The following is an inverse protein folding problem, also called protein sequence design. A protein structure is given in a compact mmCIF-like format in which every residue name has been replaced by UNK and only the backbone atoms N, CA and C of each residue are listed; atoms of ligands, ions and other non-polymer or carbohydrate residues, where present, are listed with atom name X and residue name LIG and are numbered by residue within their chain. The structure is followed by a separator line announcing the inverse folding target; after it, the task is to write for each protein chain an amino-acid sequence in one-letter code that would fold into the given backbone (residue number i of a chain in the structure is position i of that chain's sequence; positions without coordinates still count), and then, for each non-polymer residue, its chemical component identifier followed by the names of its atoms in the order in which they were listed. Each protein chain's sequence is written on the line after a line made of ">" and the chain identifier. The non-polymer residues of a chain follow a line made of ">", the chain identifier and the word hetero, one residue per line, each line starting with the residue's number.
data_IF_199087494024
#
_entry.id   IF_199087494024
#
_cell.length_a   1.000
_cell.length_b   1.000
_cell.length_c   1.000
_cell.angle_alpha   90.00
_cell.angle_beta   90.00
_cell.angle_gamma   90.00
#
_symmetry.space_group_name_H-M   'P 1'
#
loop_
_entity.id
_entity.type
_entity.pdbx_description
1 polymer ?
#
# COMPACT_ATOMS: atom_id res chain seq x y z
N UNK A 1 6.52 -1.69 25.86
CA UNK A 1 7.26 -2.72 24.88
C UNK A 1 8.38 -2.09 23.99
N UNK A 2 9.18 -0.97 24.80
CA UNK A 2 10.20 -0.33 23.99
C UNK A 2 11.42 -0.99 24.05
N UNK A 3 12.13 -2.25 25.11
CA UNK A 3 13.12 -2.63 25.20
C UNK A 3 13.13 -3.83 23.76
N UNK A 4 12.34 -4.71 23.62
CA UNK A 4 12.57 -5.74 22.90
C UNK A 4 13.27 -5.93 21.47
N UNK A 5 12.29 -4.11 21.24
CA UNK A 5 12.41 -4.22 19.90
C UNK A 5 13.61 -3.95 19.24
N UNK A 6 14.66 -3.41 19.94
CA UNK A 6 16.19 -3.20 19.96
C UNK A 6 16.83 -4.55 19.49
N UNK A 7 16.49 -5.52 19.93
CA UNK A 7 16.74 -6.91 19.92
C UNK A 7 16.75 -7.57 18.59
N UNK A 8 15.70 -7.37 17.58
CA UNK A 8 14.73 -7.91 16.56
C UNK A 8 16.01 -7.64 15.66
N UNK A 9 16.22 -8.75 15.00
CA UNK A 9 16.48 -9.21 13.60
C UNK A 9 16.32 -8.19 12.17
N UNK A 10 17.31 -7.60 11.57
CA UNK A 10 16.87 -6.95 10.79
C UNK A 10 17.01 -5.00 10.86
N UNK A 11 17.54 -4.69 11.83
CA UNK A 11 18.44 -3.40 11.88
C UNK A 11 19.78 -3.97 11.95
N UNK A 12 20.19 -3.41 11.00
CA UNK A 12 22.03 -3.96 11.13
C UNK A 12 22.42 -3.20 12.44
N UNK A 13 22.08 -2.43 13.19
CA UNK A 13 22.33 -1.39 14.36
C UNK A 13 23.23 -2.52 15.14
N UNK A 14 23.22 -3.77 15.41
CA UNK A 14 23.80 -4.57 16.00
C UNK A 14 25.32 -4.32 15.92
N UNK A 15 25.39 -4.21 13.90
CA UNK A 15 27.23 -4.67 13.23
C UNK A 15 27.62 -3.38 13.70
N UNK A 16 26.98 -1.95 13.80
CA UNK A 16 27.54 -1.16 14.20
C UNK A 16 27.94 -0.87 15.57
N UNK A 17 27.15 -1.28 17.05
CA UNK A 17 26.89 -1.39 17.96
C UNK A 17 28.73 -2.18 18.34
N UNK A 18 28.84 -3.27 17.38
CA UNK A 18 29.72 -4.20 18.01
C UNK A 18 31.30 -3.88 17.61
N UNK A 19 30.80 -2.82 16.20
CA UNK A 19 32.12 -1.85 15.62
C UNK A 19 32.66 -1.01 16.29
N UNK A 20 31.32 -0.37 16.99
CA UNK A 20 31.99 1.12 17.87
C UNK A 20 32.95 0.15 19.71
N UNK A 21 32.48 -0.71 19.71
CA UNK A 21 32.45 -1.49 20.75
C UNK A 21 33.77 -2.28 20.39
N UNK A 22 34.23 -2.43 19.35
CA UNK A 22 35.82 -3.00 19.15
C UNK A 22 36.60 -1.48 19.13
N UNK A 23 35.73 -0.35 18.73
CA UNK A 23 36.83 0.47 18.53
C UNK A 23 37.13 1.23 19.82
N UNK A 24 36.15 1.22 20.46
CA UNK A 24 36.42 1.48 22.10
C UNK A 24 37.63 0.81 22.90
N UNK A 25 37.37 -0.46 22.51
CA UNK A 25 38.06 -1.55 22.89
C UNK A 25 39.69 -1.11 22.14
N UNK A 26 40.09 -1.27 21.52
CA UNK A 26 41.33 -0.91 20.54
C UNK A 26 42.14 0.83 20.85
N UNK A 27 40.68 1.62 21.25
CA UNK A 27 41.29 3.18 22.06
C UNK A 27 41.66 2.74 23.60
N UNK A 28 41.09 1.87 24.47
CA UNK A 28 41.90 1.73 25.33
C UNK A 28 42.87 1.16 25.44
N UNK A 29 42.99 -0.15 24.64
CA UNK A 29 44.20 -1.18 24.76
C UNK A 29 45.71 0.05 23.82
N UNK A 30 45.28 0.95 23.21
CA UNK A 30 46.53 1.87 22.58
C UNK A 30 46.30 3.20 23.61
N UNK A 31 45.91 3.36 24.34
CA UNK A 31 45.86 4.25 25.74
C UNK A 31 46.73 3.61 26.95
N UNK A 32 46.55 2.30 27.12
CA UNK A 32 47.25 1.54 28.13
C UNK A 32 48.68 1.39 26.95
N UNK A 33 48.77 0.85 26.23
CA UNK A 33 50.25 0.85 25.69
C UNK A 33 50.75 2.26 25.71
N UNK A 34 50.60 3.64 25.72
CA UNK A 34 50.74 4.99 25.29
C UNK A 34 51.29 5.01 26.71
N UNK A 35 50.79 4.97 28.06
CA UNK A 35 51.00 4.98 29.02
C UNK A 35 51.89 3.93 29.77
N UNK A 36 52.29 2.83 28.94
CA UNK A 36 53.25 1.95 29.49
C UNK A 36 52.52 1.15 30.55
N UNK A 37 51.37 0.64 30.83
CA UNK A 37 50.33 -0.13 31.75
C UNK A 37 50.72 0.74 33.32
N UNK A 38 51.55 1.59 33.13
CA UNK A 38 51.33 2.30 34.92
C UNK A 38 50.42 3.07 35.01
N UNK A 39 49.28 3.33 34.35
CA UNK A 39 47.60 4.02 34.92
C UNK A 39 47.04 2.75 35.23
N UNK A 40 47.20 1.59 34.40
CA UNK A 40 46.34 0.29 35.27
C UNK A 40 46.91 0.00 36.70
N UNK A 41 48.70 0.15 36.84
CA UNK A 41 48.92 -0.76 38.09
C UNK A 41 48.70 0.55 39.24
N UNK A 42 48.62 2.00 38.51
CA UNK A 42 47.82 2.60 39.68
C UNK A 42 46.51 2.99 40.19
N UNK A 43 45.72 2.50 39.14
CA UNK A 43 44.29 2.32 39.46
C UNK A 43 44.13 0.97 39.97
N UNK A 44 44.75 -0.02 40.06
CA UNK A 44 44.77 -1.40 40.56
C UNK A 44 45.47 -0.95 42.22
N UNK A 45 46.55 -0.50 42.28
CA UNK A 45 46.67 -0.26 43.43
C UNK A 45 45.97 0.87 44.58
N UNK A 46 44.65 1.74 43.94
CA UNK A 46 44.00 2.52 44.80
C UNK A 46 42.76 1.19 44.84
N UNK A 47 42.11 1.03 44.00
CA UNK A 47 41.75 -0.37 44.45
C UNK A 47 41.58 -0.63 45.10
N UNK A 48 42.59 -1.52 45.63
CA UNK A 48 42.94 -2.72 46.58
C UNK A 48 43.30 -1.81 47.19
N UNK A 49 43.74 -0.75 47.65
CA UNK A 49 43.93 -0.07 49.18
C UNK A 49 42.24 0.43 49.21
N UNK A 50 41.63 0.42 48.00
CA UNK A 50 39.65 0.89 48.72
C UNK A 50 39.24 -0.31 49.38
N UNK A 51 39.63 -1.51 48.81
CA UNK A 51 38.87 -2.74 49.01
C UNK A 51 39.82 -3.33 50.70
N UNK A 52 40.81 -2.96 50.99
CA UNK A 52 41.64 -3.09 52.49
C UNK A 52 41.26 -2.56 53.40
N UNK A 53 40.97 -1.32 52.70
CA UNK A 53 40.36 0.18 53.85
C UNK A 53 38.37 -0.37 54.02
N UNK A 54 37.54 -1.07 53.61
CA UNK A 54 36.62 -1.36 53.29
C UNK A 54 35.98 -2.84 53.95
N UNK A 55 37.06 -3.80 53.92
CA UNK A 55 37.08 -5.00 54.21
C UNK A 55 38.07 -5.83 54.64
N UNK A 56 38.96 -4.99 55.26
CA UNK A 56 40.21 -5.38 56.07
C UNK A 56 40.87 -6.49 55.84
N UNK A 57 41.16 -6.98 54.07
CA UNK A 57 41.19 -8.18 53.41
C UNK A 57 41.58 -7.89 51.97
N UNK A 58 42.85 -8.28 51.22
CA UNK A 58 43.05 -8.59 49.86
C UNK A 58 42.41 -9.38 49.22
N UNK A 59 41.45 -9.14 48.17
CA UNK A 59 40.71 -10.24 48.10
C UNK A 59 40.62 -10.04 46.29
N UNK A 60 41.69 -10.66 45.50
CA UNK A 60 41.40 -10.96 44.13
C UNK A 60 39.74 -10.94 43.24
N UNK A 61 38.84 -11.77 44.25
CA UNK A 61 37.42 -11.92 43.77
C UNK A 61 36.80 -10.21 44.16
N UNK A 62 36.82 -9.99 44.87
CA UNK A 62 35.92 -8.90 44.88
C UNK A 62 36.96 -7.76 44.14
N UNK A 63 38.15 -7.86 43.67
CA UNK A 63 38.60 -6.46 42.20
C UNK A 63 37.61 -7.15 41.19
N UNK A 64 37.87 -8.35 41.47
CA UNK A 64 37.44 -9.31 39.39
C UNK A 64 35.84 -8.76 39.70
N UNK A 65 34.98 -9.06 40.81
CA UNK A 65 33.76 -8.93 40.82
C UNK A 65 33.31 -7.08 40.60
N UNK A 66 34.00 -6.38 40.75
CA UNK A 66 33.81 -4.48 40.78
C UNK A 66 34.89 -4.57 39.33
N UNK A 67 35.76 -4.97 38.41
CA UNK A 67 36.16 -5.30 37.25
C UNK A 67 34.59 -5.24 36.50
N UNK A 68 33.67 -7.00 36.51
CA UNK A 68 32.84 -7.00 35.74
C UNK A 68 31.85 -5.83 35.99
N UNK A 69 31.16 -5.37 37.24
CA UNK A 69 30.86 -4.41 37.51
C UNK A 69 30.92 -2.94 36.44
N UNK A 70 32.10 -2.55 36.25
CA UNK A 70 32.88 -1.30 35.85
C UNK A 70 32.35 -1.46 33.91
N UNK A 71 32.43 -2.86 33.52
CA UNK A 71 32.05 -3.46 32.50
C UNK A 71 30.54 -3.64 32.23
N UNK A 72 29.71 -3.90 32.94
CA UNK A 72 28.26 -3.99 32.67
C UNK A 72 27.84 -2.37 33.02
N UNK A 73 28.82 -1.39 33.81
CA UNK A 73 28.13 -0.16 33.63
C UNK A 73 28.64 0.89 32.60
N UNK A 74 29.95 0.49 32.10
CA UNK A 74 30.47 1.23 30.83
C UNK A 74 29.63 0.97 29.49
N UNK A 75 29.22 -0.55 29.74
CA UNK A 75 28.37 -1.20 28.76
C UNK A 75 27.11 -0.33 28.30
N UNK A 76 26.17 -0.58 29.73
CA UNK A 76 24.94 0.05 30.04
C UNK A 76 25.14 1.71 29.20
N UNK A 77 26.10 2.62 30.06
CA UNK A 77 26.41 4.02 29.70
C UNK A 77 26.53 4.47 28.02
N UNK A 78 27.58 3.48 27.33
CA UNK A 78 27.35 3.46 25.61
C UNK A 78 26.44 2.93 25.07
N UNK A 79 25.42 2.29 25.59
CA UNK A 79 24.25 1.70 24.86
C UNK A 79 23.17 2.90 25.14
N UNK A 80 23.30 3.54 26.33
CA UNK A 80 22.59 4.87 26.44
C UNK A 80 22.86 5.66 25.58
N UNK A 81 24.24 6.73 25.75
CA UNK A 81 25.11 7.23 24.97
C UNK A 81 24.12 7.53 23.63
N UNK A 82 24.42 6.14 22.85
CA UNK A 82 24.00 5.66 21.54
C UNK A 82 22.80 5.77 21.32
N UNK A 83 21.89 5.95 21.81
CA UNK A 83 20.19 5.41 22.05
C UNK A 83 20.11 7.55 22.10
N UNK A 84 20.57 7.96 23.00
CA UNK A 84 20.18 9.59 23.38
C UNK A 84 21.11 10.13 22.31
N UNK A 85 21.85 9.75 21.29
CA UNK A 85 22.47 10.54 20.07
C UNK A 85 21.85 10.50 18.90
N UNK A 86 21.31 9.12 18.54
CA UNK A 86 20.30 8.90 17.80
C UNK A 86 18.91 9.04 17.77
N UNK A 87 18.37 9.54 19.11
CA UNK A 87 17.20 9.97 18.87
C UNK A 87 17.14 11.45 19.21
N UNK A 88 18.43 11.98 19.58
CA UNK A 88 18.54 13.80 19.06
C UNK A 88 18.62 14.03 17.49
N UNK A 89 19.21 13.53 16.82
CA UNK A 89 19.83 13.47 15.02
C UNK A 89 18.26 13.04 14.70
N UNK A 90 17.41 11.92 15.13
CA UNK A 90 15.98 12.26 14.81
C UNK A 90 15.50 12.74 15.16
N UNK A 91 15.41 13.22 16.23
CA UNK A 91 14.35 14.25 16.77
C UNK A 91 13.99 15.95 15.54
N UNK A 92 15.10 15.85 15.33
CA UNK A 92 15.34 17.18 13.82
C UNK A 92 15.11 16.91 12.48
N UNK A 93 15.05 15.66 12.26
CA UNK A 93 14.92 14.80 10.94
C UNK A 93 13.74 14.67 10.32
N UNK A 94 12.70 14.45 11.86
CA UNK A 94 11.64 13.73 12.03
C UNK A 94 10.50 14.30 12.87
N UNK A 95 9.99 15.42 12.90
CA UNK A 95 9.35 16.38 14.13
C UNK A 95 7.98 15.79 14.20
N UNK A 96 7.60 14.78 13.81
CA UNK A 96 6.23 14.13 14.47
C UNK A 96 5.90 13.16 15.63
N UNK A 97 5.22 13.75 16.58
CA UNK A 97 5.91 13.56 18.46
C UNK A 97 5.07 11.83 18.45
N UNK A 98 4.10 11.55 18.17
CA UNK A 98 3.38 10.22 18.25
C UNK A 98 4.00 9.07 17.84
N UNK A 99 4.57 8.88 17.53
CA UNK A 99 5.17 7.54 18.06
C UNK A 99 6.95 7.12 17.91
N UNK A 100 7.06 5.68 18.65
CA UNK A 100 8.41 5.47 19.27
C UNK A 100 9.44 5.36 17.46
N UNK A 101 10.66 6.69 17.43
CA UNK A 101 11.23 6.45 16.43
C UNK A 101 11.85 5.26 15.69
N UNK A 102 11.96 4.43 16.70
CA UNK A 102 12.71 3.08 16.27
C UNK A 102 11.66 2.08 15.35
N UNK A 103 10.18 2.54 16.23
CA UNK A 103 9.13 2.14 15.06
C UNK A 103 8.92 2.55 14.08
N UNK A 104 8.90 3.84 13.88
CA UNK A 104 8.85 4.42 12.20
C UNK A 104 9.95 4.17 11.46
N UNK A 105 10.71 4.06 11.77
CA UNK A 105 12.11 3.17 10.84
C UNK A 105 12.36 1.99 10.56
N UNK A 106 11.83 0.97 11.67
CA UNK A 106 11.13 -0.31 11.49
C UNK A 106 10.12 -0.60 10.51
N UNK A 107 9.32 0.00 10.89
CA UNK A 107 8.08 -0.11 9.32
C UNK A 107 8.82 0.42 8.18
N UNK A 108 9.19 1.79 8.30
CA UNK A 108 9.56 2.35 6.64
C UNK A 108 10.51 1.26 6.26
N UNK A 109 12.12 0.31 6.85
CA UNK A 109 12.53 -1.07 6.19
C UNK A 109 11.60 -1.90 6.17
N UNK A 110 10.68 -2.14 6.63
CA UNK A 110 9.99 -3.08 6.13
C UNK A 110 8.87 -3.03 5.21
N UNK A 111 8.56 -1.89 5.06
CA UNK A 111 7.36 -1.52 3.84
C UNK A 111 8.56 -1.49 2.48
N UNK A 112 9.60 -0.86 2.20
CA UNK A 112 10.54 -0.77 1.45
C UNK A 112 10.88 -2.24 0.99
N UNK A 113 10.56 -3.41 1.89
CA UNK A 113 11.51 -4.48 1.58
C UNK A 113 10.00 -5.34 1.03
N UNK A 114 9.16 -4.96 1.28
CA UNK A 114 7.60 -5.76 1.18
C UNK A 114 7.43 -5.96 -0.36
N UNK A 115 6.53 -7.23 -0.84
CA UNK A 115 6.05 -7.67 -1.57
C UNK A 115 5.81 -6.56 -3.53
N UNK A 116 6.55 -6.48 -4.03
CA UNK A 116 6.24 -6.04 -5.25
C UNK A 116 4.48 -6.00 -5.62
N UNK A 117 3.23 -5.13 -5.40
CA UNK A 117 1.83 -5.16 -5.56
C UNK A 117 1.71 -4.70 -6.69
N UNK A 118 1.05 -5.20 -8.00
CA UNK A 118 0.09 -4.43 -8.68
C UNK A 118 -1.30 -4.50 -8.62
N UNK A 119 -1.82 -3.48 -8.49
CA UNK A 119 -3.32 -3.40 -8.69
C UNK A 119 -3.60 -2.85 -9.79
N UNK A 120 -4.99 -3.27 -10.56
CA UNK A 120 -5.72 -3.08 -11.76
C UNK A 120 -6.46 -2.99 -11.55
N UNK A 121 -7.32 -1.55 -11.84
CA UNK A 121 -8.93 -0.74 -11.61
C UNK A 121 -8.87 0.66 -12.04
N UNK A 122 -10.08 1.03 -11.31
CA UNK A 122 -10.33 2.85 -11.19
C UNK A 122 -11.34 2.48 -10.25
N UNK A 123 -11.37 3.98 -10.24
CA UNK A 123 -12.64 4.61 -9.34
C UNK A 123 -12.31 4.55 -8.10
N UNK A 124 -13.78 4.39 -6.85
CA UNK A 124 -13.54 4.74 -5.18
C UNK A 124 -12.91 3.00 -4.85
N UNK A 125 -13.57 2.43 -6.05
CA UNK A 125 -13.30 0.62 -5.09
C UNK A 125 -11.47 0.50 -5.18
N UNK A 126 -10.94 0.93 -6.00
CA UNK A 126 -9.44 0.67 -6.08
C UNK A 126 -8.66 1.95 -5.37
N UNK A 127 -9.39 2.91 -4.57
CA UNK A 127 -8.78 3.88 -4.07
C UNK A 127 -9.20 3.32 -2.60
N UNK A 128 -10.20 2.87 -2.17
CA UNK A 128 -10.43 2.09 -0.93
C UNK A 128 -9.52 1.17 -0.83
N UNK A 129 -8.88 0.20 -1.42
CA UNK A 129 -8.16 -0.98 -1.49
C UNK A 129 -6.36 -0.23 -0.83
N UNK A 130 -6.33 0.77 -1.91
CA UNK A 130 -4.81 1.35 -1.59
C UNK A 130 -5.23 2.33 -0.15
N UNK A 131 -5.60 2.72 -0.31
CA UNK A 131 -5.36 3.03 1.43
C UNK A 131 -5.38 2.27 2.36
N UNK A 132 -5.47 1.29 2.36
CA UNK A 132 -5.18 -0.02 2.87
C UNK A 132 -3.27 -0.57 2.55
N UNK A 133 -3.04 -0.86 1.42
CA UNK A 133 -2.14 -1.86 0.85
C UNK A 133 -0.84 -0.04 1.16
N UNK A 134 -1.39 0.89 1.39
CA UNK A 134 -0.02 1.33 1.75
C UNK A 134 0.81 1.57 3.25
N UNK A 135 0.09 0.82 4.09
CA UNK A 135 0.15 -0.46 5.69
C UNK A 135 1.44 -1.28 5.21
N UNK A 136 1.01 -1.95 3.70
CA UNK A 136 1.91 -3.09 3.63
C UNK A 136 3.02 -3.65 3.40
N UNK A 137 3.35 -2.00 2.13
CA UNK A 137 4.31 -2.26 0.77
C UNK A 137 4.48 -0.94 0.79
N UNK A 138 5.53 -0.42 0.33
CA UNK A 138 6.09 0.34 -0.34
C UNK A 138 6.01 0.53 -1.99
N UNK A 139 6.47 -0.87 -2.32
CA UNK A 139 6.27 -1.45 -3.51
C UNK A 139 5.34 -1.58 -4.50
N UNK A 140 4.37 -0.96 -4.10
CA UNK A 140 2.51 -0.70 -4.91
C UNK A 140 2.38 0.08 -5.87
N UNK A 141 1.75 -0.64 -6.93
CA UNK A 141 2.11 0.47 -8.02
C UNK A 141 0.25 0.25 -8.70
N UNK A 142 -0.35 1.27 -8.55
CA UNK A 142 -1.45 0.86 -9.48
C UNK A 142 -1.50 1.42 -10.94
N UNK A 143 -2.31 0.20 -11.47
CA UNK A 143 -2.47 0.58 -13.20
C UNK A 143 -3.87 0.97 -12.93
N UNK A 144 -4.38 2.44 -13.54
CA UNK A 144 -5.58 3.02 -13.32
C UNK A 144 -6.29 3.13 -14.60
N UNK A 145 -7.16 2.96 -14.94
CA UNK A 145 -8.30 3.14 -16.29
C UNK A 145 -7.89 4.64 -16.56
N UNK A 146 -8.19 5.02 -18.35
CA UNK A 146 -8.14 6.62 -18.19
C UNK A 146 -9.35 6.17 -19.51
N UNK A 147 -10.50 5.86 -18.51
CA UNK A 147 -11.79 5.79 -19.65
C UNK A 147 -12.96 6.60 -19.01
N UNK A 148 -13.00 7.49 -18.02
CA UNK A 148 -13.54 8.36 -17.41
C UNK A 148 -13.96 9.09 -18.41
N UNK A 149 -15.64 9.83 -18.72
CA UNK A 149 -15.89 10.50 -19.11
C UNK A 149 -16.79 11.39 -18.98
N UNK A 150 -16.74 11.48 -17.56
CA UNK A 150 -18.22 11.92 -16.24
C UNK A 150 -17.55 13.31 -15.85
N UNK A 151 -18.54 14.28 -15.45
CA UNK A 151 -18.01 15.23 -14.79
C UNK A 151 -17.02 16.03 -14.67
N UNK A 152 -16.41 16.11 -13.70
CA UNK A 152 -14.86 17.32 -13.96
C UNK A 152 -13.88 16.62 -15.24
N UNK A 153 -13.65 15.17 -14.87
CA UNK A 153 -12.53 14.60 -15.40
C UNK A 153 -13.11 14.64 -16.98
N UNK A 154 -14.45 14.44 -17.97
CA UNK A 154 -14.65 14.06 -18.88
C UNK A 154 -14.68 16.25 -19.63
N UNK A 155 -14.84 16.80 -18.91
CA UNK A 155 -14.57 18.32 -19.26
C UNK A 155 -13.24 18.64 -19.12
N UNK A 156 -12.41 18.49 -18.63
CA UNK A 156 -10.70 18.62 -18.98
C UNK A 156 -10.79 17.70 -20.05
N UNK A 157 -10.53 16.43 -20.41
CA UNK A 157 -10.32 15.64 -21.04
C UNK A 157 -10.87 16.15 -22.45
N UNK A 158 -11.87 16.95 -22.77
CA UNK A 158 -12.72 17.63 -24.00
C UNK A 158 -11.78 18.84 -24.31
N UNK A 159 -11.34 19.98 -22.80
CA UNK A 159 -11.13 20.86 -23.42
C UNK A 159 -9.66 21.25 -23.26
N UNK A 160 -8.95 20.38 -22.67
CA UNK A 160 -7.34 20.33 -22.76
C UNK A 160 -6.36 19.06 -23.54
N UNK A 161 -7.51 18.29 -23.68
CA UNK A 161 -7.01 16.79 -24.72
C UNK A 161 -6.17 15.90 -24.09
N UNK A 162 -6.31 16.27 -22.19
CA UNK A 162 -5.44 15.20 -21.97
C UNK A 162 -6.15 14.32 -21.26
N UNK A 163 -5.81 13.01 -20.47
CA UNK A 163 -6.19 12.12 -20.42
C UNK A 163 -7.21 12.01 -18.95
N UNK A 164 -8.18 11.59 -18.67
CA UNK A 164 -9.18 11.95 -17.64
C UNK A 164 -8.40 11.85 -16.20
N UNK A 165 -7.91 13.03 -15.56
CA UNK A 165 -7.26 12.46 -14.06
C UNK A 165 -7.88 12.24 -13.05
N UNK A 166 -9.58 12.00 -12.41
CA UNK A 166 -10.35 11.70 -11.91
C UNK A 166 -9.67 10.59 -11.10
N UNK A 167 -9.79 9.51 -11.61
CA UNK A 167 -9.04 7.47 -10.85
C UNK A 167 -7.99 8.17 -10.88
N UNK A 168 -7.27 8.37 -11.27
CA UNK A 168 -5.57 8.97 -10.96
C UNK A 168 -5.25 9.41 -9.81
N UNK A 169 -6.17 10.79 -9.60
CA UNK A 169 -6.21 11.98 -8.62
C UNK A 169 -6.61 10.48 -7.20
N UNK A 170 -7.45 10.22 -7.19
CA UNK A 170 -8.30 9.38 -6.39
C UNK A 170 -7.21 8.24 -5.76
N UNK A 171 -6.69 7.77 -6.77
CA UNK A 171 -5.18 6.92 -6.26
C UNK A 171 -4.04 7.27 -5.77
N UNK A 172 -3.77 8.94 -5.98
CA UNK A 172 -2.85 9.44 -6.07
C UNK A 172 -2.96 10.02 -4.35
N UNK A 173 -4.31 10.73 -3.83
CA UNK A 173 -4.66 10.29 -2.73
C UNK A 173 -4.71 9.65 -1.75
N UNK A 174 -5.27 8.20 -1.88
CA UNK A 174 -5.12 7.32 -1.21
C UNK A 174 -4.22 6.68 -0.77
N UNK A 175 -3.07 7.09 -1.77
CA UNK A 175 -1.38 6.58 -1.52
C UNK A 175 -0.52 7.48 -0.99
N UNK A 176 -0.98 8.74 -0.71
CA UNK A 176 -0.49 9.85 0.06
C UNK A 176 -0.17 9.72 1.50
N UNK A 177 1.18 10.02 1.94
CA UNK A 177 1.52 10.49 3.26
C UNK A 177 0.13 11.36 3.93
N UNK A 178 -0.14 11.55 5.10
CA UNK A 178 -0.83 11.96 5.71
C UNK A 178 -0.80 13.61 5.80
N UNK A 179 -1.38 13.97 5.18
CA UNK A 179 -1.56 15.10 5.38
C UNK A 179 -3.21 16.26 5.20
N UNK A 180 -4.31 15.45 5.91
CA UNK A 180 -5.55 15.67 6.09
C UNK A 180 -6.13 16.99 5.12
N UNK A 181 -5.44 18.21 5.57
CA UNK A 181 -5.41 19.14 4.69
C UNK A 181 -5.34 19.28 2.95
N UNK A 182 -4.52 18.29 2.78
CA UNK A 182 -4.22 18.38 0.93
C UNK A 182 -5.08 17.52 0.85
N UNK A 183 -5.20 16.32 1.55
CA UNK A 183 -6.49 15.27 0.94
C UNK A 183 -7.58 16.03 1.01
N UNK A 184 -8.17 16.93 1.70
CA UNK A 184 -9.18 17.27 1.55
C UNK A 184 -9.21 18.62 0.55
N UNK A 185 -8.19 19.07 0.44
CA UNK A 185 -7.56 20.21 -0.86
C UNK A 185 -8.03 19.36 -2.48
N UNK A 186 -7.43 17.80 -2.68
CA UNK A 186 -7.12 17.36 -3.52
C UNK A 186 -8.82 17.25 -4.05
N UNK A 187 -9.45 16.82 -3.04
CA UNK A 187 -11.31 16.13 -2.86
C UNK A 187 -11.73 17.53 -3.41
N UNK A 188 -11.55 18.93 -3.00
CA UNK A 188 -12.64 19.78 -2.86
C UNK A 188 -12.52 20.25 -4.33
N UNK A 189 -14.38 20.77 -4.59
CA UNK A 189 -15.20 20.97 -5.56
C UNK A 189 -15.34 21.98 -5.31
N UNK A 190 -15.08 22.96 -6.51
CA UNK A 190 -15.47 24.15 -6.70
C UNK A 190 -17.24 24.62 -6.94
N UNK A 191 -17.83 25.21 -6.08
CA UNK A 191 -18.87 26.02 -6.04
C UNK A 191 -19.47 27.07 -6.61
N UNK A 192 -20.94 27.39 -6.95
CA UNK A 192 -21.43 28.31 -7.29
C UNK A 192 -21.59 28.85 -9.15
N UNK A 193 -21.80 29.93 -9.25
CA UNK A 193 -21.53 30.02 -10.76
C UNK A 193 -20.66 30.24 -11.52
N UNK A 194 -19.10 29.86 -11.42
CA UNK A 194 -18.25 30.32 -11.91
C UNK A 194 -17.91 29.42 -13.42
N UNK A 195 -17.15 29.41 -13.94
CA UNK A 195 -16.48 28.40 -14.99
C UNK A 195 -15.83 27.64 -13.96
N UNK A 196 -15.44 27.22 -13.36
CA UNK A 196 -14.89 26.16 -12.12
C UNK A 196 -15.82 25.53 -11.69
N UNK A 197 -17.23 26.05 -11.46
CA UNK A 197 -17.77 25.14 -11.24
C UNK A 197 -17.94 23.83 -11.36
N UNK A 198 -18.18 23.11 -10.35
CA UNK A 198 -18.12 21.33 -10.40
C UNK A 198 -17.15 20.71 -10.77
N UNK A 199 -15.76 21.47 -11.02
CA UNK A 199 -14.39 21.37 -10.97
C UNK A 199 -13.67 20.67 -9.55
N UNK A 200 -13.11 19.86 -9.95
CA UNK A 200 -12.52 19.16 -8.57
C UNK A 200 -11.16 20.04 -8.54
N UNK A 201 -10.52 20.51 -7.45
CA UNK A 201 -9.42 20.99 -7.49
C UNK A 201 -8.23 20.00 -7.69
N UNK A 202 -7.86 19.16 -7.30
CA UNK A 202 -7.35 17.89 -7.33
C UNK A 202 -7.03 17.62 -8.91
N UNK A 203 -8.34 17.28 -9.74
CA UNK A 203 -8.07 17.22 -11.13
C UNK A 203 -7.85 18.61 -11.99
N UNK A 204 -7.83 19.62 -11.65
CA UNK A 204 -7.28 20.73 -12.01
C UNK A 204 -5.69 20.86 -12.02
N UNK A 205 -5.20 20.57 -10.30
CA UNK A 205 -3.79 20.24 -10.15
C UNK A 205 -3.21 19.34 -10.80
N UNK A 206 -3.71 18.27 -10.99
CA UNK A 206 -2.91 17.03 -11.93
C UNK A 206 -2.74 17.76 -13.71
N UNK A 207 -4.19 18.07 -14.05
CA UNK A 207 -3.85 19.11 -15.61
C UNK A 207 -2.87 20.03 -15.38
N UNK A 208 -2.89 20.98 -14.28
CA UNK A 208 -1.47 22.04 -14.57
C UNK A 208 -0.49 21.41 -14.34
N UNK A 209 -0.19 20.21 -13.55
CA UNK A 209 1.45 19.85 -13.79
C UNK A 209 1.38 18.90 -14.64
N UNK A 210 0.88 18.54 -15.35
CA UNK A 210 0.85 17.42 -16.63
C UNK A 210 1.51 18.76 -17.66
N UNK A 211 0.44 20.49 -17.54
CA UNK A 211 1.57 21.21 -18.78
C UNK A 211 2.60 21.60 -18.25
N UNK A 212 2.58 21.74 -16.68
CA UNK A 212 3.96 22.27 -16.22
C UNK A 212 5.33 21.75 -16.58
N UNK A 213 5.13 20.45 -16.55
CA UNK A 213 6.34 18.99 -16.97
C UNK A 213 5.94 18.59 -18.31
N UNK A 214 5.54 19.11 -18.92
CA UNK A 214 5.02 18.54 -20.45
C UNK A 214 4.97 17.04 -20.71
N UNK A 215 3.81 16.92 -20.02
CA UNK A 215 3.59 15.45 -20.43
C UNK A 215 2.55 14.89 -18.80
N UNK A 216 1.40 14.14 -19.46
CA UNK A 216 0.77 13.43 -17.87
C UNK A 216 1.92 12.99 -16.88
N UNK A 217 2.36 11.91 -17.64
CA UNK A 217 3.30 10.81 -16.80
C UNK A 217 4.32 11.23 -15.56
N UNK A 218 5.23 12.78 -16.61
CA UNK A 218 5.69 13.96 -15.61
C UNK A 218 5.20 14.48 -14.64
N UNK A 219 3.49 15.21 -15.11
CA UNK A 219 2.92 15.79 -14.29
C UNK A 219 2.14 14.57 -12.84
N UNK A 220 2.52 13.42 -13.22
CA UNK A 220 1.64 12.46 -12.40
C UNK A 220 2.67 12.31 -11.18
N UNK A 221 4.06 11.87 -11.77
CA UNK A 221 5.69 11.71 -10.65
C UNK A 221 5.71 12.63 -10.13
N UNK A 222 5.71 14.46 -10.68
CA UNK A 222 5.64 15.77 -9.87
C UNK A 222 4.18 15.62 -8.82
N UNK A 223 3.30 15.23 -8.91
CA UNK A 223 2.40 15.08 -7.92
C UNK A 223 2.49 13.95 -7.31
N UNK A 224 2.99 12.80 -7.28
CA UNK A 224 3.38 11.98 -6.90
C UNK A 224 4.61 12.40 -5.35
N UNK A 225 5.62 13.52 -5.75
CA UNK A 225 6.67 14.04 -5.13
C UNK A 225 6.01 15.31 -3.93
N UNK A 226 4.92 15.48 -4.73
CA UNK A 226 4.21 16.74 -3.60
C UNK A 226 3.32 16.06 -2.59
N UNK A 227 2.56 15.02 -2.94
CA UNK A 227 1.93 14.25 -2.24
C UNK A 227 2.43 13.55 -1.53
N UNK A 228 3.57 13.09 -1.69
CA UNK A 228 4.66 12.35 -0.71
C UNK A 228 4.31 10.91 -0.70
N UNK A 229 3.70 10.37 -2.33
CA UNK A 229 2.62 9.05 -2.68
C UNK A 229 3.90 7.77 -2.26
N UNK A 230 3.56 7.06 -1.23
CA UNK A 230 3.64 6.13 -1.64
C UNK A 230 3.57 4.35 -1.94
N UNK A 231 4.00 4.42 -3.08
CA UNK A 231 4.16 3.74 -4.34
C UNK A 231 3.77 4.67 -5.05
N UNK A 232 3.35 4.26 -6.61
CA UNK A 232 2.99 4.50 -7.83
C UNK A 232 2.02 4.31 -8.46
N UNK A 233 1.42 5.76 -9.01
CA UNK A 233 0.08 5.46 -9.81
C UNK A 233 0.23 5.71 -11.32
N UNK A 234 0.16 4.64 -12.18
CA UNK A 234 0.48 5.05 -13.67
C UNK A 234 -0.74 4.58 -14.61
N UNK A 235 -0.95 5.54 -15.34
CA UNK A 235 -2.73 5.08 -16.05
C UNK A 235 -2.27 4.06 -17.39
N UNK A 236 -3.07 3.11 -17.53
CA UNK A 236 -3.08 2.16 -18.24
C UNK A 236 -2.67 2.30 -19.48
N UNK A 237 -3.07 3.78 -20.07
CA UNK A 237 -3.02 4.51 -21.57
C UNK A 237 -2.33 5.53 -20.83
N UNK A 238 -1.81 6.56 -22.12
CA UNK A 238 -1.89 7.53 -22.03
C UNK A 238 -2.49 8.49 -23.63
N UNK A 239 -2.92 7.26 -24.39
CA UNK A 239 -4.12 7.74 -25.68
C UNK A 239 -5.51 8.09 -25.14
N UNK A 240 -5.97 8.76 -25.62
CA UNK A 240 -7.42 9.57 -25.33
C UNK A 240 -8.63 8.00 -25.89
N UNK A 241 -8.71 7.23 -24.70
CA UNK A 241 -9.62 6.41 -25.28
C UNK A 241 -11.05 6.50 -24.75
N UNK A 242 -12.08 5.69 -25.48
CA UNK A 242 -13.51 5.59 -25.02
C UNK A 242 -13.98 4.11 -25.32
N UNK A 243 -14.89 3.86 -24.06
CA UNK A 243 -15.48 2.93 -23.95
C UNK A 243 -16.54 2.25 -24.28
N UNK A 244 -16.69 1.44 -25.24
CA UNK A 244 -17.89 0.75 -25.93
C UNK A 244 -18.18 -0.66 -25.28
N UNK A 245 -19.85 -1.02 -25.30
CA UNK A 245 -20.42 -1.88 -24.68
C UNK A 245 -21.39 -2.26 -25.84
N UNK A 246 -21.21 -3.55 -25.83
CA UNK A 246 -21.83 -4.35 -26.94
C UNK A 246 -22.97 -5.10 -26.25
N UNK A 247 -24.16 -4.87 -26.44
CA UNK A 247 -25.44 -5.32 -25.16
C UNK A 247 -25.85 -6.48 -25.96
N UNK A 248 -26.10 -7.27 -24.77
CA UNK A 248 -27.14 -8.87 -25.16
C UNK A 248 -27.96 -8.83 -26.77
N UNK A 249 -28.58 -7.42 -27.07
CA UNK A 249 -29.83 -7.41 -27.85
C UNK A 249 -28.94 -7.10 -29.22
N UNK A 250 -27.42 -7.15 -29.10
CA UNK A 250 -26.70 -6.56 -30.36
C UNK A 250 -26.68 -4.91 -30.24
N UNK A 251 -26.98 -4.08 -29.50
CA UNK A 251 -26.79 -2.67 -29.92
C UNK A 251 -25.55 -2.73 -29.53
N UNK A 252 -25.09 -1.38 -29.77
CA UNK A 252 -23.28 -0.90 -29.45
C UNK A 252 -23.83 0.65 -28.24
N UNK A 253 -23.40 0.95 -27.31
CA UNK A 253 -23.03 1.77 -26.59
C UNK A 253 -22.01 2.34 -26.12
N UNK A 254 -21.33 3.83 -26.61
CA UNK A 254 -20.39 4.00 -26.60
C UNK A 254 -20.22 5.50 -25.40
N UNK A 255 -19.23 5.13 -24.36
CA UNK A 255 -18.86 6.36 -23.28
C UNK A 255 -19.43 5.86 -22.31
N UNK A 256 -18.42 5.88 -20.94
CA UNK A 256 -18.10 4.92 -19.97
C UNK A 256 -19.42 5.84 -19.04
N UNK A 257 -19.68 6.78 -19.09
CA UNK A 257 -20.83 7.29 -18.54
C UNK A 257 -22.43 6.84 -18.80
N UNK A 258 -22.40 6.22 -19.83
CA UNK A 258 -24.03 5.96 -20.81
C UNK A 258 -24.54 4.37 -20.76
N UNK A 259 -23.10 4.21 -20.89
CA UNK A 259 -22.93 2.58 -20.63
C UNK A 259 -24.29 2.07 -19.51
N UNK A 260 -24.21 2.52 -18.10
CA UNK A 260 -24.75 1.91 -17.05
C UNK A 260 -26.21 2.46 -17.47
N UNK A 261 -26.89 3.67 -18.05
CA UNK A 261 -27.96 4.64 -17.91
C UNK A 261 -28.60 3.04 -18.92
N UNK A 262 -28.45 2.43 -19.78
CA UNK A 262 -29.22 1.86 -20.96
C UNK A 262 -29.86 0.73 -20.20
N UNK A 263 -28.83 0.33 -18.63
CA UNK A 263 -29.78 -1.04 -18.25
C UNK A 263 -30.10 -2.11 -19.13
N UNK A 264 -28.86 -2.49 -19.67
CA UNK A 264 -28.75 -3.69 -20.57
C UNK A 264 -27.88 -4.80 -20.07
N UNK A 265 -27.78 -5.93 -20.34
CA UNK A 265 -26.97 -6.49 -20.00
C UNK A 265 -25.81 -6.28 -20.91
N UNK A 266 -24.49 -6.20 -20.41
CA UNK A 266 -23.41 -6.14 -21.34
C UNK A 266 -22.87 -7.72 -21.90
N UNK A 267 -22.89 -7.52 -22.92
CA UNK A 267 -22.08 -9.04 -23.18
C UNK A 267 -20.51 -8.83 -23.91
N UNK A 268 -19.93 -7.79 -24.07
CA UNK A 268 -18.78 -7.50 -24.59
C UNK A 268 -18.57 -6.28 -24.39
N UNK A 269 -17.43 -5.45 -23.48
CA UNK A 269 -16.61 -4.13 -23.43
C UNK A 269 -15.64 -4.59 -24.74
N UNK A 270 -15.29 -3.19 -25.10
CA UNK A 270 -14.72 -2.89 -26.69
C UNK A 270 -13.78 -1.63 -26.47
N UNK A 271 -13.11 -0.84 -26.74
CA UNK A 271 -12.81 0.39 -26.37
C UNK A 271 -12.15 0.78 -27.86
N UNK A 272 -12.06 2.35 -28.07
CA UNK A 272 -11.66 3.02 -29.06
C UNK A 272 -10.90 3.89 -28.83
N UNK A 273 -9.66 4.16 -29.15
CA UNK A 273 -8.99 3.11 -30.48
C UNK A 273 -8.92 2.01 -30.07
N UNK A 274 -9.36 0.33 -30.69
CA UNK A 274 -8.68 -0.39 -30.42
C UNK A 274 -7.19 -0.63 -30.00
N UNK A 275 -6.19 -0.85 -30.73
CA UNK A 275 -5.08 -0.85 -30.77
C UNK A 275 -4.36 0.22 -29.42
N UNK A 276 -5.31 0.97 -28.67
CA UNK A 276 -4.55 1.62 -28.05
C UNK A 276 -3.87 0.94 -26.82
N UNK A 277 -2.50 1.66 -26.83
CA UNK A 277 -1.12 0.85 -26.39
C UNK A 277 -0.82 1.04 -24.85
N UNK A 278 -0.27 0.11 -24.34
CA UNK A 278 0.08 1.10 -22.65
C UNK A 278 0.90 1.42 -22.31
N UNK A 279 0.84 2.44 -21.07
CA UNK A 279 1.93 3.05 -20.37
C UNK A 279 3.05 2.22 -20.49
N UNK A 280 4.81 2.83 -20.70
CA UNK A 280 5.38 1.41 -20.42
C UNK A 280 5.17 1.15 -18.58
N UNK A 281 5.44 2.55 -18.06
CA UNK A 281 5.35 1.92 -16.53
C UNK A 281 4.07 0.95 -16.08
N UNK A 282 3.23 0.72 -17.25
CA UNK A 282 1.83 -0.02 -16.60
C UNK A 282 2.67 -1.72 -17.12
N UNK A 283 3.07 -2.02 -18.15
CA UNK A 283 3.62 -3.43 -18.20
C UNK A 283 4.38 -3.86 -17.28
N UNK A 284 5.62 -2.48 -17.40
CA UNK A 284 6.68 -3.33 -16.17
C UNK A 284 6.25 -3.24 -14.90
N UNK A 285 5.32 -2.40 -14.42
CA UNK A 285 4.55 -2.88 -13.34
C UNK A 285 3.66 -4.09 -13.00
N UNK A 286 3.34 -4.56 -14.16
CA UNK A 286 2.31 -5.85 -14.19
C UNK A 286 3.49 -7.09 -14.30
N UNK A 287 4.71 -6.99 -15.41
CA UNK A 287 5.56 -8.44 -14.79
C UNK A 287 6.37 -8.06 -14.03
N UNK A 288 6.64 -7.22 -13.12
CA UNK A 288 7.80 -7.55 -12.05
C UNK A 288 7.07 -7.44 -10.74
N UNK A 289 5.90 -7.41 -10.73
CA UNK A 289 4.85 -7.67 -9.38
C UNK A 289 5.41 -9.31 -9.20
N UNK A 290 5.70 -9.50 -7.88
CA UNK A 290 5.13 -10.80 -7.16
C UNK A 290 3.51 -10.98 -6.92
N UNK A 291 2.40 -9.64 -6.66
CA UNK A 291 1.05 -9.49 -6.90
C UNK A 291 0.71 -9.32 -7.74
N UNK A 292 -0.51 -9.51 -8.50
CA UNK A 292 -1.59 -8.33 -9.42
C UNK A 292 -2.59 -8.56 -9.01
N UNK A 293 -3.80 -7.57 -8.68
CA UNK A 293 -4.72 -7.34 -8.06
C UNK A 293 -5.20 -6.85 -8.86
N UNK A 294 -6.79 -7.32 -9.37
CA UNK A 294 -7.48 -6.62 -10.09
C UNK A 294 -8.94 -6.17 -8.96
N UNK A 295 -8.98 -4.92 -9.08
CA UNK A 295 -9.88 -4.53 -8.63
C UNK A 295 -9.63 -4.31 -7.03
N UNK A 296 -10.95 -3.97 -6.10
CA UNK A 296 -12.46 -3.90 -6.15
C UNK A 296 -12.56 -2.43 -7.26
N UNK A 297 -13.94 -2.51 -8.07
CA UNK A 297 -14.19 -0.89 -8.62
C UNK A 297 -15.32 -1.95 -9.72
N UNK A 298 -15.49 -1.24 -10.31
CA UNK A 298 -16.80 -1.17 -11.49
C UNK A 298 -16.18 -2.55 -12.23
N UNK A 299 -16.92 -3.78 -12.76
CA UNK A 299 -16.49 -4.81 -13.39
C UNK A 299 -16.14 -4.27 -14.88
N UNK A 300 -16.80 -3.78 -15.79
CA UNK A 300 -16.87 -3.48 -17.20
C UNK A 300 -16.58 -2.03 -17.34
N UNK A 301 -16.90 -1.35 -16.21
CA UNK A 301 -16.06 0.16 -16.57
C UNK A 301 -15.19 0.87 -15.79
N UNK A 302 -14.29 -0.10 -14.64
CA UNK A 302 -13.36 0.12 -14.18
C UNK A 302 -12.32 -1.03 -14.43
N UNK A 303 -12.56 -2.18 -14.68
CA UNK A 303 -11.34 -3.28 -14.17
C UNK A 303 -10.85 -3.45 -15.57
N UNK A 304 -12.06 -4.16 -15.89
CA UNK A 304 -11.94 -4.66 -17.65
C UNK A 304 -11.27 -3.66 -18.60
N UNK A 305 -11.28 -2.39 -18.75
CA UNK A 305 -11.14 -1.82 -19.91
C UNK A 305 -9.57 -1.30 -19.88
N UNK A 306 -8.91 -1.55 -18.40
CA UNK A 306 -7.02 -1.82 -18.37
C UNK A 306 -6.91 -3.10 -18.99
N UNK A 307 -7.69 -3.97 -19.46
CA UNK A 307 -7.05 -5.64 -19.95
C UNK A 307 -7.78 -5.84 -21.15
N UNK A 308 -7.99 -4.26 -21.11
CA UNK A 308 -8.58 -4.17 -23.25
C UNK A 308 -7.83 -3.39 -23.74
N UNK A 309 -6.52 -2.87 -23.08
CA UNK A 309 -5.57 -2.19 -23.60
C UNK A 309 -4.17 -2.88 -24.36
N UNK A 310 -3.74 -2.62 -25.26
CA UNK A 310 -2.58 -3.70 -25.82
C UNK A 310 -1.44 -3.75 -25.02
N UNK A 311 -0.91 -5.10 -25.02
CA UNK A 311 0.10 -5.90 -24.60
C UNK A 311 -0.55 -5.74 -22.75
N UNK A 312 -1.53 -5.08 -21.96
CA UNK A 312 -1.65 -5.36 -20.90
C UNK A 312 -2.03 -6.71 -20.82
N UNK A 313 -3.01 -7.00 -21.13
CA UNK A 313 -3.32 -8.77 -21.43
C UNK A 313 -2.48 -9.42 -21.81
N UNK A 314 -1.49 -9.35 -22.43
CA UNK A 314 -0.68 -10.20 -22.68
C UNK A 314 0.20 -9.89 -21.43
N UNK A 315 0.65 -9.26 -20.76
CA UNK A 315 1.36 -8.98 -19.42
C UNK A 315 1.04 -9.71 -18.69
N UNK A 316 -0.29 -9.55 -18.21
CA UNK A 316 -1.14 -10.09 -17.37
C UNK A 316 -0.84 -11.66 -17.53
N UNK A 317 -1.06 -12.28 -18.40
CA UNK A 317 -1.49 -13.92 -19.09
C UNK A 317 0.53 -14.39 -18.67
N UNK A 318 1.37 -13.57 -19.00
CA UNK A 318 2.90 -13.81 -19.47
C UNK A 318 3.71 -13.80 -17.80
N UNK A 319 2.75 -12.90 -16.55
CA UNK A 319 3.48 -12.37 -15.46
C UNK A 319 3.05 -13.63 -14.32
N UNK A 320 4.46 -14.01 -13.70
CA UNK A 320 4.37 -15.13 -12.69
C UNK A 320 3.70 -14.50 -11.00
N UNK A 321 3.58 -13.65 -11.29
CA UNK A 321 2.48 -13.33 -10.33
C UNK A 321 1.38 -13.90 -9.44
N UNK A 322 1.38 -13.92 -8.22
CA UNK A 322 -0.29 -14.56 -7.75
C UNK A 322 -1.12 -13.51 -8.01
N UNK A 323 -2.30 -14.16 -8.56
CA UNK A 323 -3.48 -13.22 -10.02
C UNK A 323 -4.67 -13.39 -9.06
N UNK A 324 -4.99 -12.28 -7.73
CA UNK A 324 -6.16 -12.29 -7.03
C UNK A 324 -7.32 -11.27 -7.72
N UNK A 325 -8.63 -11.56 -7.73
CA UNK A 325 -9.79 -11.00 -7.94
C UNK A 325 -10.15 -10.28 -6.55
N UNK A 326 -10.43 -9.33 -6.23
CA UNK A 326 -11.79 -8.72 -5.33
C UNK A 326 -12.91 -8.61 -6.12
N UNK A 327 -14.13 -9.38 -5.65
CA UNK A 327 -15.19 -9.20 -6.32
C UNK A 327 -16.11 -7.91 -5.41
N UNK A 328 -16.52 -7.19 -6.16
CA UNK A 328 -17.48 -6.16 -5.47
C UNK A 328 -18.33 -6.99 -4.25
N UNK A 329 -19.24 -6.19 -3.93
CA UNK A 329 -19.83 -6.51 -2.35
C UNK A 329 -21.49 -6.47 -3.42
N UNK A 330 -21.80 -5.23 -3.56
CA UNK A 330 -22.98 -4.94 -4.28
C UNK A 330 -22.82 -5.45 -6.01
N UNK A 331 -23.92 -4.93 -6.69
CA UNK A 331 -24.05 -5.59 -8.00
C UNK A 331 -24.04 -3.73 -8.37
N UNK A 332 -24.16 -3.32 -9.82
CA UNK A 332 -24.45 -1.88 -9.76
C UNK A 332 -25.43 -2.22 -11.30
N UNK A 333 -26.06 -1.37 -11.14
CA UNK A 333 -27.17 -1.31 -11.68
C UNK A 333 -26.78 -0.91 -13.02
N UNK A 334 -27.45 -1.57 -13.99
CA UNK A 334 -26.74 -0.84 -15.70
C UNK A 334 -25.54 -2.01 -16.03
N UNK A 335 -24.93 -2.41 -15.19
CA UNK A 335 -23.60 -3.42 -15.40
C UNK A 335 -23.75 -4.43 -14.89
N UNK A 336 -24.09 -4.93 -13.82
CA UNK A 336 -23.83 -6.28 -13.07
C UNK A 336 -25.17 -6.94 -12.59
N UNK A 337 -26.24 -5.98 -13.29
CA UNK A 337 -27.51 -6.65 -12.41
C UNK A 337 -27.61 -8.39 -12.63
N UNK A 338 -28.40 -8.82 -11.62
CA UNK A 338 -27.96 -9.78 -11.29
C UNK A 338 -26.96 -10.72 -10.94
N UNK A 339 -26.02 -10.53 -11.19
CA UNK A 339 -24.70 -11.00 -11.06
C UNK A 339 -24.23 -11.56 -9.26
N UNK A 340 -23.83 -12.93 -9.72
CA UNK A 340 -23.24 -13.36 -8.50
C UNK A 340 -21.49 -13.56 -8.56
N UNK A 341 -21.16 -13.60 -7.95
CA UNK A 341 -19.25 -14.02 -7.53
C UNK A 341 -18.78 -14.23 -8.87
N UNK A 342 -19.33 -15.55 -9.56
CA UNK A 342 -18.80 -16.12 -10.19
C UNK A 342 -18.94 -15.86 -11.57
N UNK A 343 -20.03 -15.07 -12.07
CA UNK A 343 -20.35 -13.96 -13.19
C UNK A 343 -19.22 -12.96 -13.41
N UNK A 344 -19.23 -12.68 -12.55
CA UNK A 344 -17.69 -11.59 -12.31
C UNK A 344 -16.56 -12.08 -12.74
N UNK A 345 -16.12 -12.96 -12.36
CA UNK A 345 -15.14 -13.98 -12.74
C UNK A 345 -15.20 -14.68 -13.97
N UNK A 346 -16.29 -15.22 -14.82
CA UNK A 346 -16.42 -15.48 -15.86
C UNK A 346 -16.18 -14.30 -16.68
N UNK A 347 -17.07 -13.35 -16.60
CA UNK A 347 -16.51 -12.15 -17.50
C UNK A 347 -15.34 -11.43 -17.63
N UNK A 348 -14.53 -11.71 -16.72
CA UNK A 348 -13.06 -11.51 -16.84
C UNK A 348 -12.27 -12.47 -17.33
N UNK A 349 -12.42 -13.59 -17.12
CA UNK A 349 -11.77 -14.94 -18.37
C UNK A 349 -12.16 -14.68 -19.77
N UNK A 350 -13.72 -14.50 -20.15
CA UNK A 350 -14.17 -14.21 -21.23
C UNK A 350 -13.43 -12.51 -22.08
N UNK A 351 -13.22 -11.66 -21.76
CA UNK A 351 -12.50 -10.53 -21.79
C UNK A 351 -10.74 -10.58 -22.09
N UNK A 352 -10.18 -11.71 -21.11
CA UNK A 352 -8.88 -11.89 -21.37
C UNK A 352 -8.82 -12.86 -22.24
N UNK A 353 -9.92 -13.95 -22.22
CA UNK A 353 -9.70 -14.71 -23.25
C UNK A 353 -8.66 -16.46 -22.90
N UNK A 354 -8.76 -16.66 -21.23
CA UNK A 354 -8.44 -17.59 -21.07
C UNK A 354 -8.19 -17.34 -19.19
N UNK A 355 -8.31 -18.67 -18.46
CA UNK A 355 -8.13 -18.63 -16.60
C UNK A 355 -6.56 -17.98 -16.85
N UNK A 356 -6.65 -16.97 -16.17
CA UNK A 356 -5.99 -16.74 -15.08
C UNK A 356 -5.18 -16.36 -13.95
N UNK A 357 -6.48 -16.31 -13.34
CA UNK A 357 -6.64 -16.18 -11.50
C UNK A 357 -6.32 -16.72 -11.08
N UNK A 358 -5.57 -16.80 -9.66
CA UNK A 358 -5.34 -18.00 -9.08
C UNK A 358 -6.22 -17.56 -7.42
N UNK A 359 -6.70 -16.59 -7.25
CA UNK A 359 -7.59 -16.56 -6.29
C UNK A 359 -8.40 -15.47 -6.37
N UNK A 360 -9.37 -15.41 -5.95
CA UNK A 360 -11.04 -14.97 -5.98
C UNK A 360 -10.95 -14.66 -4.37
N UNK A 361 -11.10 -12.93 -3.86
CA UNK A 361 -11.86 -12.50 -2.56
C UNK A 361 -13.19 -12.33 -3.13
N UNK A 362 -13.99 -12.86 -1.58
CA UNK A 362 -15.57 -12.81 -2.10
C UNK A 362 -15.89 -12.48 -0.68
N UNK A 363 -16.82 -11.79 -0.13
CA UNK A 363 -17.48 -11.27 0.49
C UNK A 363 -18.69 -12.38 1.29
N UNK A 364 -18.20 -12.53 2.98
CA UNK A 364 -19.17 -13.62 2.85
C UNK A 364 -20.22 -13.09 4.21
N UNK A 365 -19.65 -11.54 4.25
CA UNK A 365 -21.04 -11.29 5.65
C UNK A 365 -22.07 -10.96 4.84
N UNK A 366 -23.37 -10.90 5.51
CA UNK A 366 -24.52 -10.50 5.12
C UNK A 366 -25.10 -8.73 5.60
N UNK A 367 -25.53 -8.34 4.40
CA UNK A 367 -25.74 -7.10 4.45
C UNK A 367 -27.10 -6.83 5.39
N UNK A 368 -26.90 -6.05 6.53
CA UNK A 368 -28.12 -5.63 7.18
C UNK A 368 -29.54 -5.21 5.91
N UNK A 369 -30.70 -5.55 6.63
CA UNK A 369 -31.67 -4.65 6.33
C UNK A 369 -31.88 -3.38 6.14
N UNK A 370 -31.05 -2.77 7.01
CA UNK A 370 -31.21 -0.97 7.14
C UNK A 370 -30.05 -0.83 5.78
N UNK A 371 -29.07 -1.26 5.85
CA UNK A 371 -28.53 -1.34 4.73
C UNK A 371 -28.60 -1.60 3.43
N UNK A 372 -29.72 -2.37 3.11
CA UNK A 372 -30.36 -2.98 2.19
C UNK A 372 -31.01 -1.76 1.62
N UNK A 373 -31.83 -1.09 2.63
CA UNK A 373 -32.77 -0.36 2.43
C UNK A 373 -32.24 1.15 1.07
N UNK A 374 -31.19 1.38 1.44
CA UNK A 374 -30.68 2.57 0.86
C UNK A 374 -30.18 2.17 -0.78
N UNK A 375 -30.23 0.78 -0.94
CA UNK A 375 -29.82 0.38 -2.30
C UNK A 375 -30.80 -0.09 -2.99
N UNK A 376 -32.17 -0.48 -2.18
CA UNK A 376 -33.07 -0.69 -3.02
C UNK A 376 -33.96 0.34 -4.18
N UNK A 377 -33.44 1.38 -3.72
CA UNK A 377 -34.04 2.63 -4.62
C UNK A 377 -33.45 2.60 -5.80
N UNK A 378 -32.26 2.41 -5.83
CA UNK A 378 -30.93 2.36 -6.95
C UNK A 378 -31.36 0.96 -7.69
N UNK A 379 -31.69 0.01 -7.46
CA UNK A 379 -31.70 -1.41 -7.44
C UNK A 379 -30.65 -2.42 -7.80
N UNK A 380 -29.33 -2.22 -6.23
CA UNK A 380 -28.35 -2.63 -6.24
C UNK A 380 -28.93 -4.06 -5.39
N UNK A 381 -28.16 -5.43 -5.51
CA UNK A 381 -28.27 -5.83 -4.44
C UNK A 381 -27.14 -6.45 -4.09
N UNK A 382 -26.75 -7.25 -2.72
CA UNK A 382 -25.81 -8.42 -2.62
C UNK A 382 -25.47 -9.15 -3.55
N UNK A 383 -23.95 -9.23 -3.82
CA UNK A 383 -23.28 -10.12 -4.78
C UNK A 383 -23.55 -11.49 -3.77
N UNK A 384 -23.94 -12.84 -4.73
CA UNK A 384 -23.91 -14.08 -4.08
C UNK A 384 -22.32 -15.02 -3.96
N UNK A 385 -21.97 -14.96 -3.24
CA UNK A 385 -20.41 -15.61 -3.03
C UNK A 385 -20.08 -16.81 -4.14
N UNK A 386 -21.47 -17.80 -4.62
CA UNK A 386 -21.13 -18.50 -5.97
C UNK A 386 -19.60 -19.41 -5.69
N UNK A 387 -19.20 -19.80 -4.13
CA UNK A 387 -17.95 -20.27 -3.81
C UNK A 387 -17.88 -21.60 -4.74
N UNK A 388 -18.10 -22.38 -4.77
CA UNK A 388 -18.27 -23.75 -5.77
C UNK A 388 -18.03 -23.68 -7.24
N UNK A 389 -19.07 -23.21 -7.66
CA UNK A 389 -18.94 -22.49 -9.05
C UNK A 389 -17.38 -21.86 -9.49
N UNK A 390 -16.67 -20.91 -8.54
CA UNK A 390 -15.92 -20.51 -8.60
C UNK A 390 -14.64 -21.75 -8.49
N UNK A 391 -14.94 -22.25 -7.55
CA UNK A 391 -13.73 -23.79 -7.37
C UNK A 391 -13.62 -24.61 -8.79
N UNK A 392 -14.71 -24.36 -9.38
CA UNK A 392 -15.07 -25.44 -10.38
C UNK A 392 -14.13 -24.94 -11.34
N UNK A 393 -13.56 -23.72 -11.76
CA UNK A 393 -13.05 -23.14 -12.58
C UNK A 393 -10.94 -22.93 -11.87
N UNK A 394 -11.18 -23.63 -11.21
CA UNK A 394 -10.04 -24.08 -11.03
C UNK A 394 -8.95 -23.23 -9.73
N UNK A 395 -10.13 -21.74 -9.19
CA UNK A 395 -9.46 -20.45 -8.69
C UNK A 395 -9.84 -21.31 -6.83
N UNK A 396 -8.78 -20.28 -6.24
CA UNK A 396 -9.23 -20.89 -4.87
C UNK A 396 -10.16 -19.91 -4.69
N UNK A 397 -11.00 -19.76 -3.72
CA UNK A 397 -11.90 -18.58 -3.06
C UNK A 397 -11.64 -18.73 -1.46
N UNK A 398 -11.54 -17.29 -1.19
CA UNK A 398 -11.16 -16.32 -0.57
C UNK A 398 -12.57 -16.19 0.40
N UNK A 399 -13.28 -16.64 1.08
CA UNK A 399 -14.34 -15.57 1.84
C UNK A 399 -14.01 -15.08 2.94
N UNK A 400 -14.34 -13.61 3.10
CA UNK A 400 -14.27 -13.03 4.26
C UNK A 400 -15.25 -12.01 4.21
N UNK A 401 -15.34 -11.27 5.37
CA UNK A 401 -16.07 -10.46 6.24
C UNK A 401 -15.42 -9.37 5.88
N UNK A 402 -16.28 -8.50 4.60
CA UNK A 402 -15.69 -7.31 3.95
C UNK A 402 -16.14 -5.84 4.25
N UNK A 403 -17.43 -6.15 4.82
CA UNK A 403 -18.50 -5.25 4.52
C UNK A 403 -17.99 -3.85 5.77
N UNK A 404 -18.17 -2.73 5.09
CA UNK A 404 -17.59 -1.77 6.55
C UNK A 404 -18.68 -1.60 7.39
N UNK A 405 -18.66 -0.49 8.79
CA UNK A 405 -19.89 -0.34 9.72
C UNK A 405 -20.39 0.57 9.52
N UNK A 406 -19.83 1.45 8.19
CA UNK A 406 -20.70 2.91 7.67
C UNK A 406 -21.76 2.30 7.07
N UNK A 407 -22.72 3.22 6.95
CA UNK A 407 -23.90 3.44 6.18
C UNK A 407 -24.03 2.88 4.70
N UNK A 408 -22.73 3.36 4.01
CA UNK A 408 -22.45 2.65 2.67
C UNK A 408 -22.58 0.87 2.96
N UNK A 409 -22.89 -0.04 1.77
CA UNK A 409 -22.10 -1.20 1.62
C UNK A 409 -20.65 -0.88 0.92
N UNK A 410 -19.65 -0.74 1.48
CA UNK A 410 -18.45 -0.69 0.82
C UNK A 410 -17.67 -1.49 1.40
N UNK A 411 -16.59 -2.07 1.22
CA UNK A 411 -15.49 -2.39 1.20
C UNK A 411 -14.46 -1.91 2.63
N UNK A 412 -14.54 -2.75 3.39
CA UNK A 412 -13.55 -1.46 4.66
C UNK A 412 -12.41 -2.07 4.35
N UNK A 413 -11.22 -0.96 3.87
CA UNK A 413 -10.02 -0.62 3.88
C UNK A 413 -9.45 -1.26 4.68
N UNK A 414 -9.25 -1.78 5.99
CA UNK A 414 -8.93 -2.25 7.12
C UNK A 414 -9.18 -3.79 6.93
N UNK A 415 -10.24 -4.59 6.82
CA UNK A 415 -10.41 -5.63 6.54
C UNK A 415 -10.08 -5.94 5.49
N UNK A 416 -10.37 -5.75 4.62
CA UNK A 416 -9.44 -6.03 3.00
C UNK A 416 -8.02 -6.28 2.99
N UNK A 417 -7.21 -5.28 3.65
CA UNK A 417 -5.65 -5.37 4.01
C UNK A 417 -5.16 -6.42 4.77
N UNK A 418 -6.18 -6.48 6.04
CA UNK A 418 -5.17 -8.01 6.72
C UNK A 418 -6.24 -9.04 5.89
N UNK A 419 -6.68 -9.53 5.36
CA UNK A 419 -7.08 -10.65 4.69
C UNK A 419 -6.36 -10.70 3.44
N UNK A 420 -5.49 -9.67 2.46
CA UNK A 420 -4.50 -9.93 2.03
C UNK A 420 -2.99 -9.88 2.18
N UNK A 421 -2.76 -9.34 3.24
CA UNK A 421 -1.70 -9.32 4.16
C UNK A 421 -1.38 -10.94 4.66
N UNK A 422 -2.76 -11.47 5.07
CA UNK A 422 -2.62 -13.01 5.43
C UNK A 422 -2.88 -13.95 4.33
N UNK A 423 -2.94 -13.85 3.49
CA UNK A 423 -2.70 -14.44 1.96
C UNK A 423 -1.20 -14.46 1.73
N UNK A 424 -1.23 -13.22 1.40
CA UNK A 424 0.54 -12.84 1.01
C UNK A 424 1.49 -13.73 1.71
N UNK A 425 1.11 -13.47 3.24
CA UNK A 425 2.26 -14.07 4.17
C UNK A 425 2.04 -15.76 3.87
N UNK A 426 1.02 -16.30 3.68
CA UNK A 426 0.65 -17.52 3.63
C UNK A 426 1.17 -18.11 2.45
N UNK A 427 1.38 -17.14 1.27
CA UNK A 427 1.95 -17.43 0.13
C UNK A 427 3.39 -17.50 0.35
N UNK A 428 3.96 -16.67 1.61
CA UNK A 428 5.33 -16.83 1.76
C UNK A 428 6.23 -15.86 0.29
N UNK A 429 5.57 -14.59 0.02
CA UNK A 429 5.80 -13.53 -0.96
C UNK A 429 6.17 -12.47 -0.13
N UNK A 430 6.58 -12.26 0.93
CA UNK A 430 7.54 -11.33 1.71
C UNK A 430 9.13 -11.94 1.55
N UNK A 431 9.45 -11.63 1.16
CA UNK A 431 10.94 -12.03 1.01
C UNK A 431 11.55 -13.25 2.15
N UNK A 432 12.82 -13.14 1.57
CA UNK A 432 13.44 -14.50 2.98
C UNK A 432 13.67 -14.46 3.91
N UNK A 433 13.16 -12.99 4.44
CA UNK A 433 13.72 -12.65 5.84
C UNK A 433 12.39 -12.23 7.13
N UNK A 434 11.18 -12.59 6.58
CA UNK A 434 10.17 -11.86 7.23
C UNK A 434 9.58 -13.37 7.90
N UNK A 435 10.29 -13.40 9.71
CA UNK A 435 9.63 -14.09 10.01
C UNK A 435 8.50 -13.81 11.10
N UNK A 436 7.97 -14.56 11.59
CA UNK A 436 6.50 -15.21 12.46
C UNK A 436 6.00 -13.45 12.74
N UNK A 437 7.37 -13.25 13.31
CA UNK A 437 7.35 -11.99 14.51
C UNK A 437 6.82 -10.93 13.67
N UNK A 438 7.18 -10.23 12.35
CA UNK A 438 7.24 -9.93 11.54
C UNK A 438 5.64 -9.14 10.88
N UNK A 439 5.01 -10.47 10.60
CA UNK A 439 3.48 -10.79 10.80
C UNK A 439 2.63 -9.73 11.81
N UNK A 440 3.29 -10.68 12.94
CA UNK A 440 2.90 -9.73 14.33
C UNK A 440 2.60 -8.45 14.53
N UNK A 441 3.98 -8.01 14.14
CA UNK A 441 4.68 -6.50 14.41
C UNK A 441 3.49 -5.78 13.23
N UNK A 442 3.39 -6.09 11.74
CA UNK A 442 2.51 -5.33 10.97
C UNK A 442 0.91 -5.44 11.19
N UNK A 443 0.57 -6.72 12.19
CA UNK A 443 -1.06 -6.80 12.09
C UNK A 443 -0.79 -5.63 13.32
N UNK A 444 -0.13 -5.34 14.29
CA UNK A 444 0.04 -4.78 15.39
C UNK A 444 0.03 -3.17 15.13
N UNK A 445 0.95 -2.59 14.46
CA UNK A 445 0.92 -1.22 13.61
C UNK A 445 -0.07 -1.03 13.05
N UNK A 446 -0.82 -2.07 12.29
CA UNK A 446 -2.15 -1.78 11.56
C UNK A 446 -3.52 -1.32 12.77
N UNK A 447 -3.28 -2.18 13.84
CA UNK A 447 -4.14 -1.54 14.85
C UNK A 447 -4.05 -0.56 15.87
N UNK A 448 -2.93 -0.01 15.95
CA UNK A 448 -2.59 1.32 16.21
C UNK A 448 -2.44 2.80 15.99
N UNK A 449 -2.21 2.53 14.32
CA UNK A 449 -2.65 3.46 12.79
C UNK A 449 -3.76 3.69 12.83
N UNK A 450 -4.94 2.60 12.82
CA UNK A 450 -6.63 2.72 13.21
C UNK A 450 -6.73 3.53 14.30
N UNK A 451 -6.47 3.53 15.51
CA UNK A 451 -6.78 4.20 16.47
C UNK A 451 -7.09 5.83 17.01
N UNK A 452 -6.31 6.22 16.15
CA UNK A 452 -5.56 7.52 15.86
C UNK A 452 -6.60 8.28 15.00
N UNK A 453 -8.09 7.84 14.83
CA UNK A 453 -9.04 8.77 14.12
C UNK A 453 -10.21 8.80 15.22
#
# INVERSE_FOLDING_TARGET
>A
MGWISWLCPGINLKRWLLLFAVGVLLCALGLALFFNYQLMGKAEELLFQMTYLTTGRYSNGLIMTMGVGFLIVGFAIMVYGTRRLISSVVSVVVPDKNGSLMETIFMQRKLTRGPAITVVGGGTGLSTLLRGMKYITNNCTAVVTTADDGGSSGRLRKELGIIPPGDLRNCLTALADREPLMERLMQYRFQGDSPLAGHCFGNLFIAAMAQAEGGMEAGLNATSQILKVRGRVVPSTLEDIRLQARMTDGSIVTGESEIPKVRKHIKKMMMLPADAQAANGAIDAILNADVLIFGPGSLYTSVIPNLLVEGIRDAVVRSKAVKIYICNVMTQPGETDGYGAYDHVQALIDHVGTQFLDYAIVNSQDVTSEQLRQYDAEGSRPIKPDIDKIRSLGITVVPARLISKDDLVRHDPRKLARVLIALIYRLRLFGRGMQFFDYFFMRAGMKKLYKQK
#
